data_IF_376363008120
#
_entry.id   IF_376363008120
#
_cell.length_a   1.000
_cell.length_b   1.000
_cell.length_c   1.000
_cell.angle_alpha   90.00
_cell.angle_beta   90.00
_cell.angle_gamma   90.00
#
_symmetry.space_group_name_H-M   'P 1'
#
loop_
_entity.id
_entity.type
_entity.pdbx_description
1 polymer ?
#
# COMPACT_ATOMS: atom_id res chain seq x y z
N UNK A 1 31.87 -12.32 -33.23
CA UNK A 1 31.04 -12.78 -32.75
C UNK A 1 29.70 -13.00 -32.11
N UNK A 2 30.38 -13.04 -31.03
CA UNK A 2 29.37 -13.33 -29.49
C UNK A 2 28.88 -12.29 -29.07
N UNK A 3 29.54 -11.60 -29.99
CA UNK A 3 28.77 -9.53 -29.24
C UNK A 3 27.81 -9.33 -30.00
N UNK A 4 27.28 -9.90 -30.96
CA UNK A 4 25.78 -9.64 -32.01
C UNK A 4 24.53 -10.45 -30.90
N UNK A 5 25.30 -11.15 -29.84
CA UNK A 5 23.69 -11.81 -29.69
C UNK A 5 23.22 -11.58 -28.68
N UNK A 6 24.06 -10.41 -27.62
CA UNK A 6 22.87 -9.39 -26.76
C UNK A 6 22.46 -8.39 -27.50
N UNK A 7 23.11 -7.56 -28.14
CA UNK A 7 22.68 -6.63 -28.90
C UNK A 7 21.52 -6.49 -30.03
N UNK A 8 20.93 -7.85 -30.84
CA UNK A 8 19.97 -8.31 -31.56
C UNK A 8 18.77 -8.33 -30.36
N UNK A 9 18.93 -9.23 -29.84
CA UNK A 9 17.97 -9.05 -28.94
C UNK A 9 17.63 -8.05 -27.85
N UNK A 10 18.63 -7.64 -27.11
CA UNK A 10 17.90 -5.86 -26.76
C UNK A 10 17.72 -4.92 -27.91
N UNK A 11 17.72 -5.05 -29.22
CA UNK A 11 16.66 -4.41 -30.12
C UNK A 11 15.70 -4.95 -30.71
N UNK A 12 15.23 -6.24 -30.19
CA UNK A 12 14.32 -7.03 -31.04
C UNK A 12 13.55 -6.25 -29.95
N UNK A 13 13.34 -6.44 -28.75
CA UNK A 13 12.51 -5.81 -27.51
C UNK A 13 11.79 -4.61 -27.83
N UNK A 14 10.26 -4.86 -27.79
CA UNK A 14 9.61 -3.40 -28.23
C UNK A 14 8.90 -2.82 -26.90
N UNK A 15 8.53 -1.67 -27.08
CA UNK A 15 8.05 -0.84 -25.93
C UNK A 15 7.07 -1.26 -25.10
N UNK A 16 5.99 -1.54 -25.84
CA UNK A 16 4.99 -2.56 -25.03
C UNK A 16 5.87 -3.38 -23.60
N UNK A 17 6.60 -4.48 -24.71
CA UNK A 17 7.50 -4.89 -23.20
C UNK A 17 8.21 -4.59 -22.73
N UNK A 18 8.89 -3.86 -22.60
CA UNK A 18 9.76 -2.50 -21.92
C UNK A 18 8.74 -2.33 -20.48
N UNK A 19 7.74 -1.35 -21.19
CA UNK A 19 6.65 -0.77 -20.19
C UNK A 19 5.81 -1.85 -19.08
N UNK A 20 5.75 -2.66 -19.87
CA UNK A 20 5.07 -4.25 -18.93
C UNK A 20 6.11 -4.52 -17.69
N UNK A 21 6.74 -4.64 -18.08
CA UNK A 21 8.38 -5.08 -17.25
C UNK A 21 8.82 -4.13 -15.91
N UNK A 22 8.19 -2.45 -16.62
CA UNK A 22 8.68 -1.15 -15.96
C UNK A 22 8.01 -1.44 -14.75
N UNK A 23 5.89 -1.57 -15.24
CA UNK A 23 4.89 -1.86 -14.25
C UNK A 23 5.08 -2.71 -13.00
N UNK A 24 5.44 -3.87 -13.75
CA UNK A 24 5.41 -4.67 -12.86
C UNK A 24 7.02 -4.67 -11.71
N UNK A 25 7.45 -4.67 -12.31
CA UNK A 25 8.42 -4.01 -11.00
C UNK A 25 8.31 -3.11 -10.08
N UNK A 26 7.67 -2.00 -10.90
CA UNK A 26 7.32 -0.79 -9.83
C UNK A 26 6.29 -1.30 -8.49
N UNK A 27 5.05 -2.31 -9.45
CA UNK A 27 4.39 -2.89 -8.18
C UNK A 27 4.98 -3.72 -7.90
N UNK A 28 5.54 -4.29 -7.73
CA UNK A 28 6.53 -5.41 -6.81
C UNK A 28 6.76 -4.71 -5.38
N UNK A 29 7.92 -3.61 -5.98
CA UNK A 29 8.29 -3.06 -5.23
C UNK A 29 7.89 -1.87 -4.33
N UNK A 30 6.09 -1.69 -5.03
CA UNK A 30 5.84 -1.01 -4.26
C UNK A 30 4.77 -2.11 -3.04
N UNK A 31 4.45 -2.95 -3.27
CA UNK A 31 3.68 -4.53 -2.51
C UNK A 31 5.19 -4.97 -1.22
N UNK A 32 6.28 -4.76 -1.55
CA UNK A 32 7.41 -4.88 -0.46
C UNK A 32 7.01 -3.87 0.52
N UNK A 33 6.92 -2.43 0.00
CA UNK A 33 6.63 -1.27 0.42
C UNK A 33 5.57 -1.66 1.77
N UNK A 34 4.60 -2.19 1.52
CA UNK A 34 3.24 -2.00 2.26
C UNK A 34 3.76 -3.37 3.69
N UNK A 35 4.83 -3.94 3.15
CA UNK A 35 5.14 -5.17 4.12
C UNK A 35 6.10 -4.67 5.09
N UNK A 36 6.96 -3.74 4.28
CA UNK A 36 7.95 -3.10 5.77
C UNK A 36 6.80 -2.14 6.46
N UNK A 37 5.86 -1.75 5.66
CA UNK A 37 4.83 -0.62 6.47
C UNK A 37 4.20 -1.11 7.98
N UNK A 38 4.01 -2.27 7.53
CA UNK A 38 2.79 -3.02 8.57
C UNK A 38 4.29 -4.05 9.61
N UNK A 39 5.61 -4.05 8.94
CA UNK A 39 6.45 -4.39 10.33
C UNK A 39 7.10 -3.41 11.27
N UNK A 40 7.12 -1.94 10.44
CA UNK A 40 6.95 -0.57 10.82
C UNK A 40 6.43 -0.15 12.11
N UNK A 41 4.61 -0.51 11.57
CA UNK A 41 3.83 0.03 12.22
C UNK A 41 3.48 -1.13 13.30
N UNK A 42 4.05 -2.17 13.62
CA UNK A 42 4.11 -3.21 14.45
C UNK A 42 4.90 -2.38 15.66
N UNK A 43 6.20 -2.39 15.24
CA UNK A 43 7.10 -1.74 15.93
C UNK A 43 7.29 -0.40 16.45
N UNK A 44 6.60 0.41 15.69
CA UNK A 44 6.29 1.76 16.49
C UNK A 44 5.27 1.64 17.93
N UNK A 45 4.30 0.52 17.75
CA UNK A 45 3.30 0.70 18.59
C UNK A 45 3.79 -0.42 19.83
N UNK A 46 4.76 -1.37 19.53
CA UNK A 46 5.75 -1.73 20.97
C UNK A 46 6.08 -0.76 21.69
N UNK A 47 7.00 0.32 20.22
CA UNK A 47 7.83 0.95 21.19
C UNK A 47 7.04 1.92 21.85
N UNK A 48 5.77 3.01 21.70
CA UNK A 48 5.14 3.50 21.97
C UNK A 48 4.73 2.85 23.43
N UNK A 49 4.05 1.66 23.55
CA UNK A 49 3.56 1.02 24.49
C UNK A 49 4.70 1.62 25.87
N UNK A 50 6.23 1.19 25.39
CA UNK A 50 7.14 1.29 26.51
C UNK A 50 7.32 2.54 26.68
N UNK A 51 7.40 3.70 25.74
CA UNK A 51 7.76 4.89 26.68
C UNK A 51 6.54 5.53 27.26
N UNK A 52 7.25 6.41 28.41
CA UNK A 52 6.39 7.50 29.01
C UNK A 52 5.57 8.57 27.72
N UNK A 53 4.33 8.41 28.28
CA UNK A 53 3.27 9.63 27.36
C UNK A 53 4.71 10.98 26.58
N UNK A 54 5.22 11.73 27.19
CA UNK A 54 6.12 12.48 26.94
C UNK A 54 6.97 12.29 26.42
N UNK A 55 7.21 11.17 26.21
CA UNK A 55 8.70 10.59 25.74
C UNK A 55 8.74 10.27 23.99
N UNK A 56 7.22 10.31 23.90
CA UNK A 56 7.23 9.25 22.26
C UNK A 56 7.68 10.65 21.08
N UNK A 57 6.98 11.61 21.48
CA UNK A 57 7.34 12.45 20.08
C UNK A 57 8.67 13.10 20.02
N UNK A 58 9.75 13.21 21.18
CA UNK A 58 11.39 12.98 20.87
C UNK A 58 11.74 12.10 20.35
N UNK A 59 11.34 11.38 20.98
CA UNK A 59 11.80 9.50 20.04
C UNK A 59 11.65 9.48 18.91
N UNK A 60 10.28 9.80 18.22
CA UNK A 60 10.13 9.68 17.11
C UNK A 60 11.57 10.80 15.99
N UNK A 61 11.16 11.40 16.54
CA UNK A 61 12.21 12.36 16.42
C UNK A 61 13.69 12.22 16.27
N UNK A 62 14.03 11.95 17.02
CA UNK A 62 15.55 12.07 17.45
C UNK A 62 15.80 10.57 17.01
N UNK A 63 15.17 9.37 17.49
CA UNK A 63 15.59 8.04 17.04
C UNK A 63 15.40 7.32 15.73
N UNK A 64 13.95 7.73 15.22
CA UNK A 64 13.94 6.97 13.94
C UNK A 64 13.45 8.50 12.89
N UNK A 65 13.58 9.32 13.26
CA UNK A 65 13.23 10.71 12.36
C UNK A 65 11.92 10.07 11.55
N UNK A 66 10.94 9.93 12.53
CA UNK A 66 9.41 10.19 11.75
C UNK A 66 8.39 11.55 12.03
N UNK A 67 8.00 12.07 11.34
CA UNK A 67 7.08 12.46 11.58
C UNK A 67 5.54 11.89 12.51
N UNK A 68 5.11 12.79 13.47
CA UNK A 68 3.62 12.05 14.06
C UNK A 68 2.94 11.46 13.16
N UNK A 69 2.36 12.35 11.72
CA UNK A 69 1.77 11.68 10.81
C UNK A 69 2.09 10.45 10.37
N UNK A 70 3.71 10.56 9.45
CA UNK A 70 3.97 9.46 9.28
C UNK A 70 4.11 7.87 10.30
N UNK A 71 4.46 8.51 11.48
CA UNK A 71 3.89 7.36 12.57
C UNK A 71 2.57 6.42 12.59
N UNK A 72 1.87 7.48 12.68
CA UNK A 72 0.37 7.00 12.72
C UNK A 72 0.14 6.21 11.75
N UNK A 73 0.18 6.87 10.34
CA UNK A 73 0.22 6.00 9.29
C UNK A 73 0.66 4.53 9.09
N UNK A 74 1.57 4.69 9.55
CA UNK A 74 2.49 3.25 10.04
C UNK A 74 1.98 2.16 10.81
N UNK A 75 1.28 2.90 11.78
CA UNK A 75 0.87 1.95 12.80
C UNK A 75 -0.60 1.70 12.00
N UNK A 76 -1.08 2.46 11.43
CA UNK A 76 -2.64 2.39 11.35
C UNK A 76 -2.83 1.17 10.45
N UNK A 77 -1.54 1.71 9.23
CA UNK A 77 -1.57 0.52 8.48
C UNK A 77 -1.27 -1.02 9.08
N UNK A 78 -0.43 -0.90 9.99
CA UNK A 78 -0.45 -2.22 10.61
C UNK A 78 -1.75 -2.99 11.52
N UNK A 79 -2.60 -1.92 11.84
CA UNK A 79 -3.33 -2.30 12.44
C UNK A 79 -4.57 -2.92 11.39
N UNK A 80 -4.85 -2.25 10.17
CA UNK A 80 -6.39 -2.60 9.72
C UNK A 80 -5.34 -3.84 8.85
N UNK A 81 -3.52 -4.09 8.51
CA UNK A 81 -3.72 -4.75 7.29
C UNK A 81 -2.86 -5.62 8.30
N UNK A 82 -2.19 -5.90 9.01
CA UNK A 82 -1.13 -7.05 9.41
C UNK A 82 -1.80 -8.12 9.84
N UNK A 83 -3.27 -8.02 10.17
CA UNK A 83 -3.35 -9.33 10.58
C UNK A 83 -3.80 -10.33 8.79
N UNK A 84 -3.72 -9.46 7.87
CA UNK A 84 -4.17 -10.31 6.81
C UNK A 84 -2.80 -10.87 6.05
N UNK A 85 -1.48 -10.15 6.56
CA UNK A 85 -0.54 -10.33 5.72
C UNK A 85 0.55 -11.26 7.37
N UNK A 86 0.58 -12.36 7.03
CA UNK A 86 1.15 -13.26 7.94
C UNK A 86 2.63 -12.90 8.59
N UNK A 87 2.72 -13.01 6.81
CA UNK A 87 5.08 -12.57 6.81
C UNK A 87 5.24 -11.49 5.50
N UNK A 88 6.01 -10.83 5.87
CA UNK A 88 6.66 -10.31 4.37
C UNK A 88 7.10 -11.71 3.39
N UNK A 89 7.51 -12.57 3.65
CA UNK A 89 7.93 -13.45 3.04
C UNK A 89 6.89 -14.86 2.72
N UNK A 90 6.13 -14.85 3.45
CA UNK A 90 5.08 -15.83 3.53
C UNK A 90 3.45 -15.74 2.83
N UNK A 91 2.50 -16.88 2.83
CA UNK A 91 1.48 -16.36 1.84
C UNK A 91 0.13 -15.67 2.60
N UNK A 92 -0.21 -14.33 1.81
CA UNK A 92 -1.03 -13.56 2.17
C UNK A 92 -2.24 -15.05 2.44
N UNK A 93 -2.78 -14.35 2.72
CA UNK A 93 -4.48 -15.05 3.57
C UNK A 93 -5.30 -14.22 2.51
N UNK A 94 -5.27 -13.17 2.39
CA UNK A 94 -6.39 -12.32 0.89
C UNK A 94 -5.16 -11.65 -0.39
N UNK A 95 -5.50 -12.64 -1.29
CA UNK A 95 -4.55 -11.89 -2.85
C UNK A 95 -4.61 -10.78 -2.64
N UNK A 96 -6.44 -10.46 -2.84
CA UNK A 96 -6.83 -9.06 -3.22
C UNK A 96 -5.93 -8.01 -2.48
N UNK A 97 -5.83 -8.04 -1.02
CA UNK A 97 -5.33 -6.51 -0.45
C UNK A 97 -3.71 -7.18 -0.04
N UNK A 98 -3.36 -8.43 -0.41
CA UNK A 98 -1.83 -8.19 -0.31
C UNK A 98 -0.87 -7.84 -1.42
N UNK A 99 -1.70 -7.94 -2.14
CA UNK A 99 -1.22 -7.09 -3.92
C UNK A 99 -1.21 -5.82 -3.62
N UNK A 100 -1.51 -4.97 -2.80
CA UNK A 100 -2.05 -3.33 -3.00
C UNK A 100 -0.21 -2.90 -3.01
N UNK A 101 -0.54 -1.71 -3.26
CA UNK A 101 0.94 -0.76 -3.09
C UNK A 101 0.38 -0.21 -1.63
N UNK A 102 1.34 0.27 -1.17
CA UNK A 102 1.32 0.92 0.48
C UNK A 102 0.74 1.99 0.09
N UNK A 103 0.66 3.22 -1.23
CA UNK A 103 -0.35 4.43 -0.96
C UNK A 103 -1.53 3.97 -1.34
N UNK A 104 -1.90 2.74 -1.95
CA UNK A 104 -3.50 2.36 -2.14
C UNK A 104 -4.03 2.09 -1.08
N UNK A 105 -3.35 1.29 -0.22
CA UNK A 105 -3.51 0.55 0.97
C UNK A 105 -3.99 1.72 1.87
N UNK A 106 -3.11 2.87 1.96
CA UNK A 106 -3.61 4.44 3.15
C UNK A 106 -4.58 4.63 2.18
N UNK A 107 -5.26 4.92 1.24
CA UNK A 107 -6.14 5.50 0.73
C UNK A 107 -7.83 4.81 1.08
N UNK A 108 -7.32 3.51 0.74
CA UNK A 108 -8.47 2.47 1.01
C UNK A 108 -8.76 2.29 2.74
N UNK A 109 -8.30 3.13 3.80
CA UNK A 109 -8.47 3.42 5.15
C UNK A 109 -9.30 3.48 5.19
N UNK A 110 -9.92 4.94 4.28
CA UNK A 110 -11.54 5.65 3.76
C UNK A 110 -12.39 5.04 3.88
N UNK A 111 -12.28 3.58 3.65
CA UNK A 111 -13.25 2.75 3.32
C UNK A 111 -13.35 1.81 4.65
N UNK A 112 -15.15 1.15 5.09
CA UNK A 112 -14.98 0.49 5.94
C UNK A 112 -14.09 -1.11 5.71
N UNK A 113 -13.63 -1.31 6.72
CA UNK A 113 -12.79 -2.58 6.73
C UNK A 113 -13.30 -3.99 5.90
N UNK A 114 -14.72 -4.05 6.10
CA UNK A 114 -15.04 -5.09 5.52
C UNK A 114 -15.70 -4.79 3.97
N UNK A 115 -15.72 -3.68 3.45
CA UNK A 115 -15.88 -3.54 2.03
C UNK A 115 -14.52 -3.24 1.10
N UNK A 116 -13.46 -3.13 1.88
CA UNK A 116 -12.19 -3.27 1.33
C UNK A 116 -11.64 -3.95 0.28
N UNK A 117 -12.03 -5.18 0.60
CA UNK A 117 -11.72 -6.21 -0.68
C UNK A 117 -12.38 -6.10 -1.53
N UNK A 118 -13.62 -6.61 -1.25
CA UNK A 118 -14.90 -6.30 -2.78
C UNK A 118 -14.35 -5.06 -3.53
N UNK A 119 -14.16 -3.88 -3.08
CA UNK A 119 -13.90 -2.64 -3.68
C UNK A 119 -12.75 -3.36 -4.21
N UNK A 120 -11.42 -3.61 -3.82
CA UNK A 120 -10.23 -3.80 -4.54
C UNK A 120 -10.63 -4.73 -5.81
N UNK A 121 -11.22 -5.86 -5.53
CA UNK A 121 -11.51 -6.61 -6.73
C UNK A 121 -12.44 -6.26 -8.03
N UNK A 122 -13.77 -5.30 -7.69
CA UNK A 122 -14.53 -4.70 -8.03
C UNK A 122 -13.80 -4.01 -9.27
N UNK A 123 -13.28 -2.87 -8.48
CA UNK A 123 -12.60 -1.80 -9.82
C UNK A 123 -10.94 -1.86 -9.88
N UNK A 124 -10.53 -3.61 -9.85
CA UNK A 124 -9.43 -3.86 -9.94
C UNK A 124 -8.29 -2.60 -9.18
N UNK A 125 -8.48 -2.67 -8.20
CA UNK A 125 -7.94 -1.10 -7.42
C UNK A 125 -6.09 -1.11 -7.70
N UNK A 126 -5.40 -2.46 -7.55
CA UNK A 126 -4.45 -2.17 -8.19
C UNK A 126 -3.90 -2.07 -9.07
N UNK A 127 -4.37 -1.64 -10.24
CA UNK A 127 -4.39 -1.08 -11.26
C UNK A 127 -4.46 0.11 -11.45
N UNK A 128 -5.01 0.55 -10.64
CA UNK A 128 -5.40 1.84 -11.02
C UNK A 128 -4.42 2.90 -10.27
N UNK A 129 -4.06 4.16 -10.76
CA UNK A 129 -3.08 5.37 -10.23
C UNK A 129 -3.58 5.61 -8.73
N UNK A 130 -3.09 6.29 -7.77
CA UNK A 130 -3.83 6.68 -6.77
C UNK A 130 -4.71 7.66 -6.92
N UNK A 131 -4.37 8.65 -8.09
CA UNK A 131 -5.65 9.47 -8.19
C UNK A 131 -6.64 9.06 -8.76
N UNK A 132 -6.46 7.85 -9.26
CA UNK A 132 -7.69 6.91 -9.99
C UNK A 132 -8.53 6.55 -8.62
N UNK A 133 -8.00 5.99 -8.11
CA UNK A 133 -8.50 5.40 -6.45
C UNK A 133 -9.18 6.45 -5.71
N UNK A 134 -8.45 7.53 -5.84
CA UNK A 134 -9.44 8.75 -4.58
C UNK A 134 -10.42 9.65 -5.56
N UNK A 135 -10.10 9.40 -6.60
CA UNK A 135 -11.42 9.73 -7.22
C UNK A 135 -12.66 8.64 -7.27
N UNK A 136 -12.34 7.51 -7.42
CA UNK A 136 -13.31 6.51 -7.16
C UNK A 136 -13.82 6.12 -5.61
N UNK A 137 -13.04 6.24 -4.70
CA UNK A 137 -13.49 6.47 -3.43
C UNK A 137 -14.32 7.55 -2.79
N UNK A 138 -13.87 8.94 -3.43
CA UNK A 138 -14.86 10.15 -3.66
C UNK A 138 -16.46 10.05 -3.88
N UNK A 139 -16.66 9.16 -5.34
CA UNK A 139 -17.47 9.03 -5.98
C UNK A 139 -18.27 8.21 -4.93
N UNK A 140 -18.15 7.15 -4.07
CA UNK A 140 -18.67 6.28 -3.44
C UNK A 140 -19.41 7.10 -2.45
N UNK A 141 -18.12 7.87 -1.92
CA UNK A 141 -18.51 8.71 -0.59
C UNK A 141 -19.42 9.44 -1.21
N UNK A 142 -19.86 10.21 -2.29
CA UNK A 142 -20.43 11.30 -2.50
C UNK A 142 -22.47 10.48 -2.57
N UNK A 143 -21.82 9.45 -3.31
CA UNK A 143 -23.06 8.34 -3.80
C UNK A 143 -24.09 8.12 -2.19
N UNK A 144 -23.04 7.60 -1.80
CA UNK A 144 -23.63 7.39 -0.30
C UNK A 144 -24.43 7.87 0.77
N UNK A 145 -23.83 9.68 0.66
CA UNK A 145 -23.93 10.89 1.34
C UNK A 145 -25.23 10.94 0.57
N UNK A 146 -25.31 11.29 -0.78
CA UNK A 146 -26.83 11.62 -1.50
C UNK A 146 -27.79 10.41 -0.92
N UNK A 147 -27.56 9.05 -0.85
CA UNK A 147 -28.90 8.50 -1.22
C UNK A 147 -29.11 8.27 0.80
N UNK A 148 -28.34 8.59 1.84
CA UNK A 148 -28.89 8.98 2.80
C UNK A 148 -29.50 9.75 3.55
N UNK A 149 -29.01 11.36 2.79
CA UNK A 149 -29.77 12.67 2.56
C UNK A 149 -31.53 12.47 1.93
N UNK A 150 -31.45 11.11 1.15
CA UNK A 150 -32.71 11.14 0.37
C UNK A 150 -33.89 10.25 1.43
N UNK A 151 -32.90 9.72 2.57
CA UNK A 151 -33.69 8.77 3.37
C UNK A 151 -34.51 10.34 4.82
#
# INVERSE_FOLDING_TARGET
MSETINVPMAAQRDIKTVTTEIRTLHRQAQCMVLGYAIEIGRRLKEAKAMLDHGQWGPWLREEVNFSQSSANNFMRIFEEYGAQQVSLFGDANSQALGNLPYTHALRLLALPAEERESFVEEHHAEELSTRELEKLIRERDEARRAEQDAQ
#
